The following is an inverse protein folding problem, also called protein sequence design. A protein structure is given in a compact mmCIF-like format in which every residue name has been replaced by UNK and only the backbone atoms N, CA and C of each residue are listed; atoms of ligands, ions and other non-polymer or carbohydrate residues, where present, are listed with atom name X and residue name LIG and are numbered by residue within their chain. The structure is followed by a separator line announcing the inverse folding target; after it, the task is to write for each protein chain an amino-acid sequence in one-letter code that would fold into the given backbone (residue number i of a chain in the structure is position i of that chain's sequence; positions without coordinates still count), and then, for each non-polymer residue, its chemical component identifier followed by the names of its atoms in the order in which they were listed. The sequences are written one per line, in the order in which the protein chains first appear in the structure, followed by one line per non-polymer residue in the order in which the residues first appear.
data_IF_264588570188
#
_entry.id   IF_264588570188
#
_cell.length_a   1.000
_cell.length_b   1.000
_cell.length_c   1.000
_cell.angle_alpha   90.00
_cell.angle_beta   90.00
_cell.angle_gamma   90.00
#
_symmetry.space_group_name_H-M   'P 1'
#
loop_
_entity.id
_entity.type
_entity.pdbx_description
1 polymer ?
#
# COMPACT_ATOMS: atom_id res chain seq x y z
N UNK A 1 -18.91 -13.92 5.27
CA UNK A 1 -18.95 -12.55 4.61
C UNK A 1 -19.12 -12.44 2.76
N UNK A 2 -20.06 -11.76 2.83
CA UNK A 2 -19.92 -11.64 0.91
C UNK A 2 -18.97 -11.16 -0.13
N UNK A 3 -18.05 -10.60 0.85
CA UNK A 3 -17.18 -9.84 -0.02
C UNK A 3 -15.65 -10.07 0.36
N UNK A 4 -14.61 -10.49 -0.36
CA UNK A 4 -13.48 -10.74 0.70
C UNK A 4 -11.96 -10.19 0.01
N UNK A 5 -12.28 -8.77 -0.38
CA UNK A 5 -11.48 -7.69 -0.65
C UNK A 5 -12.23 -6.80 -0.68
N UNK A 6 -12.00 -4.98 -0.67
CA UNK A 6 -12.70 -3.88 -0.53
C UNK A 6 -11.62 -2.67 -0.61
N UNK A 7 -11.98 -1.43 -0.90
CA UNK A 7 -11.66 -0.11 -1.37
C UNK A 7 -11.80 1.02 -0.26
N UNK A 8 -11.47 1.63 0.26
CA UNK A 8 -11.73 2.73 0.79
C UNK A 8 -10.99 4.05 0.04
N UNK A 9 -11.82 5.24 -0.70
CA UNK A 9 -11.92 6.09 -1.56
C UNK A 9 -11.50 7.59 -1.10
N UNK A 10 -10.24 8.14 -0.86
CA UNK A 10 -10.67 9.69 -0.56
C UNK A 10 -11.27 10.41 -1.20
N UNK A 11 -12.61 10.68 -1.23
CA UNK A 11 -13.99 11.36 -2.33
C UNK A 11 -13.99 12.49 -2.69
N UNK A 12 -13.24 13.35 -1.70
CA UNK A 12 -13.10 14.89 -1.94
C UNK A 12 -12.39 15.30 -3.06
N UNK A 13 -11.46 14.94 -3.70
CA UNK A 13 -10.64 15.34 -4.65
C UNK A 13 -9.99 14.32 -5.42
N UNK A 14 -9.44 13.94 -6.74
CA UNK A 14 -8.16 13.39 -6.85
C UNK A 14 -6.92 14.40 -6.81
N UNK A 15 -5.68 13.46 -6.63
CA UNK A 15 -4.71 13.88 -6.52
C UNK A 15 -3.82 14.55 -8.16
N UNK A 16 -3.40 15.74 -8.18
CA UNK A 16 -3.22 15.98 -9.45
C UNK A 16 -1.28 15.63 -9.37
N UNK A 17 -0.98 14.86 -9.88
CA UNK A 17 0.64 14.44 -10.00
C UNK A 17 1.35 15.76 -10.49
N UNK A 18 0.88 16.55 -11.32
CA UNK A 18 2.03 17.16 -11.74
C UNK A 18 0.77 18.85 -12.42
N UNK A 19 1.88 19.62 -12.57
CA UNK A 19 1.11 20.98 -13.33
C UNK A 19 0.56 20.50 -14.62
N UNK A 20 -0.09 21.44 -15.83
CA UNK A 20 -0.01 21.47 -17.13
C UNK A 20 1.11 21.32 -17.46
N UNK A 21 2.09 21.69 -17.73
CA UNK A 21 3.03 21.84 -18.23
C UNK A 21 4.74 20.47 -17.70
N UNK A 22 4.31 19.52 -16.85
CA UNK A 22 5.34 18.90 -16.13
C UNK A 22 6.54 19.06 -15.78
N UNK A 23 6.71 20.64 -15.70
CA UNK A 23 7.20 20.93 -14.85
C UNK A 23 7.56 21.18 -13.26
N UNK A 24 6.38 21.03 -12.62
CA UNK A 24 6.18 20.79 -11.17
C UNK A 24 5.70 19.73 -10.71
N UNK A 25 6.34 18.33 -10.61
CA UNK A 25 5.86 16.99 -9.88
C UNK A 25 5.33 17.51 -8.63
N UNK A 26 4.40 17.02 -8.37
CA UNK A 26 3.58 16.66 -7.28
C UNK A 26 4.03 16.12 -5.70
N UNK A 27 4.96 16.96 -4.73
CA UNK A 27 5.25 15.63 -3.20
C UNK A 27 4.38 15.46 -2.43
N UNK A 28 4.13 14.19 -1.84
CA UNK A 28 3.08 14.09 -0.90
C UNK A 28 3.60 13.53 0.26
N UNK A 29 2.92 13.56 1.42
CA UNK A 29 3.03 12.50 2.34
C UNK A 29 1.84 12.36 2.78
N UNK A 30 1.48 10.75 3.54
CA UNK A 30 0.53 10.14 3.56
C UNK A 30 0.88 9.64 4.96
N UNK A 31 0.11 9.68 6.60
CA UNK A 31 -0.07 9.48 7.16
C UNK A 31 -0.95 8.39 7.66
N UNK A 32 -0.68 7.44 8.34
CA UNK A 32 -1.90 6.75 8.88
C UNK A 32 -1.70 6.18 9.88
N UNK A 33 -2.50 5.09 10.78
CA UNK A 33 -2.61 4.75 11.87
C UNK A 33 -3.05 3.17 11.52
N UNK A 34 -2.38 2.19 11.36
CA UNK A 34 -2.82 0.82 10.88
C UNK A 34 -3.40 -0.15 12.01
N UNK A 35 -4.15 -0.97 11.92
CA UNK A 35 -4.15 -2.08 13.00
C UNK A 35 -4.92 -3.14 12.00
N UNK A 36 -4.52 -4.20 12.61
CA UNK A 36 -4.59 -5.24 11.61
C UNK A 36 -4.30 -6.62 12.91
N UNK A 37 -5.58 -7.11 13.02
CA UNK A 37 -6.04 -8.08 13.94
C UNK A 37 -6.46 -9.59 13.09
N UNK A 38 -5.49 -10.54 13.78
CA UNK A 38 -5.94 -11.95 13.08
C UNK A 38 -7.24 -12.10 13.52
N UNK A 39 -7.82 -13.38 12.58
CA UNK A 39 -8.59 -14.13 13.04
C UNK A 39 -8.45 -15.39 13.59
N UNK A 40 -9.49 -16.29 13.93
CA UNK A 40 -9.25 -17.34 14.40
C UNK A 40 -8.16 -18.17 13.94
N UNK A 41 -7.90 -18.30 12.51
CA UNK A 41 -7.08 -19.42 11.96
C UNK A 41 -5.78 -18.72 11.82
N UNK A 42 -5.65 -17.12 12.43
CA UNK A 42 -4.24 -16.75 11.73
C UNK A 42 -4.77 -15.54 11.22
N UNK A 43 -3.87 -14.71 10.21
CA UNK A 43 -3.86 -13.57 9.47
C UNK A 43 -3.42 -14.11 8.30
N UNK A 44 -4.56 -13.69 7.13
CA UNK A 44 -4.67 -13.62 6.24
C UNK A 44 -4.01 -12.75 4.95
N UNK A 45 -4.64 -12.21 4.29
CA UNK A 45 -3.39 -11.54 3.49
C UNK A 45 -2.43 -9.96 3.57
N UNK A 46 -3.71 -9.07 3.95
CA UNK A 46 -3.22 -7.75 4.44
C UNK A 46 -3.73 -6.75 3.64
N UNK A 47 -3.42 -5.46 3.55
CA UNK A 47 -4.20 -4.41 3.16
C UNK A 47 -2.57 -3.29 2.22
N UNK A 48 -2.75 -2.39 1.44
CA UNK A 48 -1.93 -1.79 0.40
C UNK A 48 -2.72 -0.06 0.99
N UNK A 49 -1.94 0.58 0.61
CA UNK A 49 -2.08 2.14 0.33
C UNK A 49 -1.95 2.34 -1.38
N UNK A 50 -3.17 2.62 -2.47
CA UNK A 50 -2.72 2.97 -3.44
C UNK A 50 -3.00 4.05 -3.91
N UNK A 51 -2.35 4.21 -4.97
CA UNK A 51 -2.53 5.35 -5.90
C UNK A 51 -2.62 4.91 -7.18
N UNK A 52 -4.18 4.99 -7.85
CA UNK A 52 -4.78 4.34 -9.17
C UNK A 52 -5.39 5.55 -9.68
N UNK A 53 -4.97 5.20 -11.13
CA UNK A 53 -6.02 5.81 -12.03
C UNK A 53 -7.65 5.78 -11.84
N UNK A 54 -7.93 4.53 -11.74
CA UNK A 54 -9.80 4.22 -11.55
C UNK A 54 -9.44 3.32 -9.79
N UNK A 55 -10.61 3.76 -9.26
CA UNK A 55 -10.65 3.78 -7.85
C UNK A 55 -11.42 2.57 -7.68
N UNK A 56 -11.94 2.19 -8.62
CA UNK A 56 -12.93 0.76 -8.40
C UNK A 56 -12.16 -0.48 -8.03
N UNK A 57 -12.80 -1.26 -7.36
CA UNK A 57 -12.30 -2.37 -6.91
C UNK A 57 -11.67 -3.18 -8.29
N UNK A 58 -10.88 -3.97 -8.12
CA UNK A 58 -10.75 -5.19 -9.34
C UNK A 58 -11.64 -6.25 -9.27
N UNK A 59 -12.13 -6.30 -10.48
CA UNK A 59 -13.02 -8.18 -10.27
C UNK A 59 -11.99 -8.87 -9.52
N UNK A 60 -12.48 -10.01 -8.25
CA UNK A 60 -12.15 -10.91 -7.96
C UNK A 60 -10.79 -11.13 -7.28
N UNK A 61 -10.37 -9.56 -6.89
CA UNK A 61 -9.13 -9.38 -6.35
C UNK A 61 -9.39 -9.70 -4.89
N UNK A 62 -9.58 -10.51 -4.58
CA UNK A 62 -9.34 -11.02 -2.65
C UNK A 62 -8.33 -12.36 -3.08
N UNK A 63 -8.11 -12.76 -2.00
CA UNK A 63 -6.31 -13.52 -1.85
C UNK A 63 -5.09 -12.12 -1.50
N UNK A 64 -4.49 -13.30 -2.49
CA UNK A 64 -3.04 -12.32 -2.45
C UNK A 64 -3.33 -11.06 -3.41
N UNK A 65 -4.42 -11.14 -4.48
CA UNK A 65 -4.50 -9.39 -5.08
C UNK A 65 -4.31 -8.42 -4.28
N UNK A 66 -4.26 -8.14 -2.89
CA UNK A 66 -5.01 -7.05 -2.05
C UNK A 66 -5.77 -6.19 -2.23
N UNK A 67 -6.92 -6.10 -3.18
CA UNK A 67 -7.32 -5.46 -4.12
C UNK A 67 -6.54 -3.95 -5.25
N UNK A 68 -5.63 -4.59 -5.17
CA UNK A 68 -4.47 -3.94 -6.37
C UNK A 68 -4.97 -4.43 -7.79
N UNK A 69 -4.95 -5.12 -8.08
CA UNK A 69 -5.07 -6.08 -9.14
C UNK A 69 -5.81 -7.62 -9.04
N UNK A 70 -5.54 -7.93 -10.33
CA UNK A 70 -6.17 -9.56 -10.38
C UNK A 70 -5.55 -10.46 -11.58
N UNK A 71 -6.11 -11.90 -11.59
CA UNK A 71 -5.27 -12.56 -12.51
C UNK A 71 -5.30 -12.00 -13.93
N UNK A 72 -6.30 -11.13 -14.86
CA UNK A 72 -6.02 -10.27 -15.55
C UNK A 72 -5.14 -9.30 -16.11
N UNK A 73 -5.25 -8.75 -15.05
CA UNK A 73 -5.08 -7.31 -14.91
C UNK A 73 -2.96 -7.42 -13.86
N UNK A 74 -3.26 -8.24 -13.13
CA UNK A 74 -1.43 -8.48 -13.07
C UNK A 74 -0.54 -8.55 -14.00
N UNK A 75 0.99 -7.50 -13.90
CA UNK A 75 1.85 -6.94 -14.76
C UNK A 75 1.38 -6.64 -15.98
N UNK A 76 0.33 -6.10 -16.30
CA UNK A 76 -0.63 -5.38 -17.43
C UNK A 76 -0.91 -4.08 -17.12
N UNK A 77 -0.61 -3.05 -17.99
CA UNK A 77 -0.85 -1.63 -17.68
C UNK A 77 -2.83 -1.01 -17.92
N UNK A 78 -3.18 -2.04 -18.02
CA UNK A 78 -4.80 -1.71 -17.94
C UNK A 78 -5.61 -0.92 -16.97
N UNK A 79 -4.82 -1.03 -16.14
CA UNK A 79 -5.50 -1.08 -14.80
C UNK A 79 -4.21 -0.11 -14.08
N UNK A 80 -3.29 1.16 -14.68
CA UNK A 80 -2.50 1.39 -13.76
C UNK A 80 -2.58 1.68 -12.10
N UNK A 81 -1.57 1.37 -11.21
CA UNK A 81 -1.55 1.61 -9.95
C UNK A 81 -0.33 1.52 -9.44
N UNK A 82 0.12 2.19 -8.39
CA UNK A 82 1.20 1.61 -7.85
C UNK A 82 0.51 1.57 -6.15
N UNK A 83 1.23 1.02 -5.50
CA UNK A 83 0.94 0.76 -4.03
C UNK A 83 1.94 0.54 -3.41
N UNK A 84 1.80 0.77 -1.91
CA UNK A 84 2.28 -0.06 -1.05
C UNK A 84 1.61 -0.83 0.11
N UNK A 85 2.17 -2.42 -0.30
CA UNK A 85 1.53 -3.31 0.74
C UNK A 85 2.06 -3.48 2.17
N UNK A 86 1.05 -3.70 2.92
CA UNK A 86 1.67 -4.24 4.06
C UNK A 86 0.80 -5.90 4.53
N UNK A 87 1.65 -7.06 3.81
CA UNK A 87 1.23 -8.01 3.94
C UNK A 87 1.46 -8.52 4.67
N UNK A 88 0.79 -9.95 4.95
CA UNK A 88 0.01 -10.57 6.14
C UNK A 88 0.19 -12.27 5.93
N UNK A 89 0.70 -12.44 4.82
CA UNK A 89 0.26 -14.20 4.22
C UNK A 89 1.38 -14.24 3.02
N UNK A 90 2.63 -15.12 3.16
CA UNK A 90 3.15 -15.52 1.73
C UNK A 90 1.91 -16.63 0.89
N UNK A 91 1.67 -15.78 -0.20
CA UNK A 91 0.88 -16.40 -0.99
C UNK A 91 1.22 -17.22 -2.23
N UNK A 92 2.17 -16.28 -2.93
CA UNK A 92 3.14 -17.17 -4.21
C UNK A 92 4.76 -17.61 -3.65
N UNK A 93 5.47 -17.86 -4.60
CA UNK A 93 6.56 -18.31 -4.59
C UNK A 93 7.48 -17.39 -4.65
N UNK A 94 7.23 -15.87 -4.81
CA UNK A 94 8.54 -15.16 -5.13
C UNK A 94 8.10 -14.19 -4.07
N UNK A 95 7.09 -13.86 -3.28
CA UNK A 95 6.64 -13.49 -1.84
C UNK A 95 7.41 -13.77 -0.95
N UNK A 96 8.11 -12.08 -0.32
CA UNK A 96 9.12 -12.86 0.34
C UNK A 96 8.93 -13.61 1.56
N UNK A 97 7.67 -12.94 2.73
CA UNK A 97 7.30 -14.06 4.01
C UNK A 97 5.91 -13.53 4.28
N UNK A 98 5.49 -14.13 5.25
CA UNK A 98 3.72 -13.80 5.77
C UNK A 98 3.93 -12.55 6.37
N UNK A 99 5.02 -11.30 6.84
CA UNK A 99 4.58 -10.18 7.82
C UNK A 99 5.96 -9.13 6.87
N UNK A 100 5.51 -8.38 5.83
CA UNK A 100 7.01 -7.77 4.84
C UNK A 100 5.73 -6.67 4.69
N UNK A 101 6.49 -5.56 4.37
CA UNK A 101 6.59 -4.05 3.71
C UNK A 101 6.53 -4.43 1.87
N UNK A 102 5.94 -3.95 1.21
CA UNK A 102 6.23 -4.11 -0.38
C UNK A 102 5.82 -2.90 -1.41
N UNK A 103 6.44 -2.67 -2.44
CA UNK A 103 6.20 -1.81 -3.14
C UNK A 103 5.77 -2.46 -4.30
N UNK A 104 4.33 -2.18 -5.23
CA UNK A 104 3.70 -2.99 -5.93
C UNK A 104 3.62 -2.14 -7.43
N UNK A 105 3.94 -2.35 -8.49
CA UNK A 105 3.79 -1.74 -9.78
C UNK A 105 2.93 -2.38 -10.78
N UNK A 106 1.89 -2.00 -10.90
CA UNK A 106 1.01 -2.74 -12.09
C UNK A 106 0.44 -4.41 -11.86
N UNK A 107 1.02 -4.99 -10.55
CA UNK A 107 1.04 -6.30 -10.40
C UNK A 107 1.17 -6.59 -9.05
N UNK A 108 0.73 -7.76 -8.08
CA UNK A 108 1.09 -8.17 -6.87
C UNK A 108 2.20 -8.95 -6.49
N UNK A 109 3.06 -8.48 -7.63
CA UNK A 109 4.91 -8.97 -7.33
C UNK A 109 5.13 -7.46 -7.35
N UNK A 110 5.84 -7.23 -6.04
CA UNK A 110 6.57 -6.30 -5.01
C UNK A 110 7.63 -6.38 -6.32
N UNK A 111 7.99 -4.95 -6.80
CA UNK A 111 9.75 -4.39 -7.09
C UNK A 111 10.57 -4.28 -6.41
N UNK A 112 9.96 -4.25 -4.88
CA UNK A 112 10.92 -4.17 -3.47
C UNK A 112 10.31 -4.73 -2.77
N UNK A 113 10.62 -5.22 -1.52
CA UNK A 113 9.96 -6.06 -0.58
C UNK A 113 11.24 -5.87 0.78
N UNK A 114 10.70 -6.09 2.06
CA UNK A 114 11.66 -6.41 3.06
C UNK A 114 10.53 -6.92 4.32
N UNK A 115 11.01 -7.69 4.89
CA UNK A 115 10.96 -8.98 6.00
C UNK A 115 10.78 -7.56 7.26
N UNK A 116 9.35 -7.31 7.61
CA UNK A 116 9.34 -6.43 8.95
C UNK A 116 10.14 -7.61 10.65
N UNK A 117 9.73 -9.00 10.23
CA UNK A 117 10.07 -10.04 11.24
C UNK A 117 12.12 -9.28 11.51
N UNK A 118 12.70 -9.38 10.40
CA UNK A 118 13.97 -8.54 10.65
C UNK A 118 14.10 -7.27 11.99
N UNK A 119 12.93 -7.10 12.04
CA UNK A 119 12.88 -5.87 12.95
C UNK A 119 12.27 -6.15 14.11
N UNK A 120 11.86 -7.36 14.51
CA UNK A 120 10.67 -7.56 14.91
C UNK A 120 9.21 -6.92 14.92
N UNK A 121 9.01 -5.89 14.37
CA UNK A 121 7.82 -5.53 14.18
C UNK A 121 6.70 -6.32 13.42
N UNK A 122 6.18 -6.99 13.73
CA UNK A 122 4.92 -7.59 13.43
C UNK A 122 3.14 -7.19 12.96
N UNK A 123 2.74 -7.11 11.51
CA UNK A 123 2.12 -6.03 11.30
C UNK A 123 0.72 -7.11 11.60
N UNK A 124 0.45 -8.08 12.04
CA UNK A 124 -1.03 -8.80 12.51
C UNK A 124 -0.81 -8.95 14.06
N UNK A 125 0.13 -8.31 14.71
CA UNK A 125 -0.41 -8.61 16.30
C UNK A 125 -1.46 -7.80 16.86
N UNK A 126 -2.11 -7.11 15.89
CA UNK A 126 -3.18 -6.18 16.68
C UNK A 126 -2.79 -4.96 17.14
N UNK A 127 -1.47 -4.50 17.49
CA UNK A 127 -1.12 -3.68 17.72
C UNK A 127 -0.98 -2.05 16.72
N UNK A 128 -1.45 -0.96 17.61
CA UNK A 128 -1.46 0.20 16.79
C UNK A 128 0.27 0.43 15.72
N UNK A 129 0.38 0.41 14.63
CA UNK A 129 1.28 0.69 13.53
C UNK A 129 1.23 1.94 12.84
N UNK A 130 2.43 3.36 13.04
CA UNK A 130 2.19 4.33 12.59
C UNK A 130 2.94 4.35 11.05
N UNK A 131 2.29 4.54 9.88
CA UNK A 131 2.54 4.50 8.56
C UNK A 131 3.30 6.10 8.29
N UNK A 132 3.96 6.17 7.73
CA UNK A 132 4.15 7.26 6.87
C UNK A 132 5.07 6.61 5.89
N UNK A 133 4.16 7.32 4.36
CA UNK A 133 4.52 7.09 2.85
C UNK A 133 4.80 8.66 2.53
N UNK A 134 6.08 8.96 2.27
CA UNK A 134 6.35 9.99 1.21
C UNK A 134 6.68 10.00 0.13
N UNK A 135 6.58 10.95 -0.88
CA UNK A 135 6.38 10.66 -2.01
C UNK A 135 7.54 12.15 -2.39
N UNK A 136 8.63 11.90 -3.13
CA UNK A 136 9.03 13.10 -3.19
C UNK A 136 9.26 13.50 -4.85
N UNK A 137 8.23 14.38 -5.39
CA UNK A 137 8.05 15.04 -6.81
C UNK A 137 9.66 14.93 -7.95
N UNK A 138 10.56 15.92 -7.17
CA UNK A 138 11.46 16.17 -7.75
C UNK A 138 12.47 15.28 -8.14
N UNK A 139 12.83 14.43 -7.17
CA UNK A 139 13.71 13.61 -7.07
C UNK A 139 13.07 12.00 -7.45
N UNK A 140 11.88 11.99 -7.57
CA UNK A 140 11.07 10.45 -7.85
C UNK A 140 11.03 9.44 -6.99
N UNK A 141 11.13 10.24 -5.55
CA UNK A 141 11.72 8.33 -4.50
C UNK A 141 10.61 9.01 -3.65
N UNK A 142 10.44 7.56 -3.24
CA UNK A 142 9.36 7.04 -2.20
C UNK A 142 9.82 6.58 -1.22
N UNK A 143 9.38 7.10 -0.20
CA UNK A 143 9.79 6.56 1.24
C UNK A 143 8.78 5.90 2.37
N UNK A 144 9.41 5.40 3.01
CA UNK A 144 8.22 4.40 3.84
C UNK A 144 8.54 3.99 5.35
N UNK A 145 8.22 4.49 6.23
CA UNK A 145 8.41 4.64 7.27
C UNK A 145 7.58 3.98 8.31
N UNK A 146 8.13 3.02 9.24
CA UNK A 146 6.53 2.49 10.30
C UNK A 146 6.86 1.92 11.69
N UNK A 147 6.22 2.73 12.61
CA UNK A 147 7.18 2.43 14.00
C UNK A 147 6.04 1.71 14.74
N UNK A 148 5.57 0.15 15.67
CA UNK A 148 4.75 0.02 15.98
C UNK A 148 4.99 0.25 17.45
N UNK A 149 3.96 0.40 18.00
CA UNK A 149 3.81 1.11 19.71
C UNK A 149 4.19 0.03 20.14
N UNK A 150 3.66 -1.32 20.37
CA UNK A 150 4.12 -2.34 21.27
C UNK A 150 5.15 -2.89 20.97
N UNK A 151 6.30 -2.14 20.56
CA UNK A 151 7.84 -2.38 20.30
C UNK A 151 8.38 -1.40 20.37
N UNK A 152 8.84 -0.28 21.74
CA UNK A 152 9.38 0.59 21.68
C UNK A 152 10.69 0.68 20.90
N UNK A 153 11.39 2.08 20.17
CA UNK A 153 12.73 1.95 19.60
C UNK A 153 12.94 1.16 19.11
N UNK A 154 12.00 0.23 18.44
CA UNK A 154 12.15 0.04 16.73
C UNK A 154 11.14 0.69 16.04
N UNK A 155 12.11 0.46 14.61
CA UNK A 155 11.50 1.17 13.43
C UNK A 155 11.89 0.92 12.09
N UNK A 156 11.15 0.66 11.18
CA UNK A 156 11.47 0.35 9.60
C UNK A 156 11.19 1.65 9.16
N UNK A 157 12.09 2.05 7.97
CA UNK A 157 13.04 3.25 7.25
C UNK A 157 13.48 2.69 5.90
N UNK A 158 12.60 2.94 5.03
CA UNK A 158 13.54 2.81 3.65
C UNK A 158 13.55 3.97 2.55
N UNK A 159 14.08 4.62 2.46
CA UNK A 159 14.34 5.71 1.65
C UNK A 159 15.06 6.22 0.17
N UNK A 160 15.64 4.89 -0.39
CA UNK A 160 16.50 4.71 -1.44
C UNK A 160 15.25 4.01 -2.48
N UNK A 161 14.08 4.51 -2.82
CA UNK A 161 13.37 4.11 -3.87
C UNK A 161 12.79 4.85 -5.11
N UNK A 162 13.39 4.08 -6.00
CA UNK A 162 13.08 5.57 -6.84
C UNK A 162 12.31 5.51 -7.99
N UNK A 163 10.86 6.04 -8.37
CA UNK A 163 9.56 5.96 -8.78
C UNK A 163 9.36 6.98 -9.26
N UNK A 164 9.52 6.95 -11.15
CA UNK A 164 9.02 8.12 -11.81
C UNK A 164 7.24 7.85 -12.01
N UNK A 165 6.32 8.70 -10.66
CA UNK A 165 5.15 8.17 -11.41
C UNK A 165 4.65 8.91 -12.26
N UNK A 166 5.14 9.71 -13.10
CA UNK A 166 4.87 10.26 -14.19
C UNK A 166 4.96 9.40 -15.49
N UNK A 167 5.36 8.48 -15.77
CA UNK A 167 5.74 7.46 -16.42
C UNK A 167 4.99 6.21 -15.88
N UNK A 168 4.12 6.25 -14.95
CA UNK A 168 3.39 5.14 -14.52
C UNK A 168 1.73 5.47 -14.36
N UNK A 169 1.66 6.08 -13.97
CA UNK A 169 0.02 6.93 -13.61
C UNK A 169 -0.21 8.32 -14.70
N UNK A 170 -1.63 8.09 -15.03
CA UNK A 170 -2.05 9.36 -15.11
C UNK A 170 -1.78 10.82 -14.17
N UNK A 171 -2.21 12.33 -14.63
CA UNK A 171 -1.95 13.72 -13.92
C UNK A 171 -3.02 13.38 -12.90
N UNK A 172 -4.49 12.75 -12.77
CA UNK A 172 -5.86 12.94 -11.62
C UNK A 172 -5.58 11.32 -11.48
N UNK A 173 -4.90 11.09 -9.83
CA UNK A 173 -5.44 10.13 -9.45
C UNK A 173 -6.10 9.86 -8.44
N UNK A 174 -6.37 8.61 -7.66
CA UNK A 174 -7.38 8.50 -6.69
C UNK A 174 -6.35 7.66 -5.48
N UNK A 175 -6.34 8.26 -4.41
CA UNK A 175 -5.86 7.76 -3.41
C UNK A 175 -6.76 6.55 -2.57
N UNK A 176 -5.82 5.57 -2.07
CA UNK A 176 -7.28 4.24 -2.28
C UNK A 176 -6.43 3.60 -0.62
N UNK A 177 -7.49 3.25 0.09
CA UNK A 177 -6.88 1.98 0.97
C UNK A 177 -7.46 0.60 0.08
N UNK A 178 -6.45 -0.22 -0.30
CA UNK A 178 -7.36 -1.46 -0.54
C UNK A 178 -7.05 -2.61 0.30
N UNK A 179 -7.70 -3.63 0.42
CA UNK A 179 -7.93 -4.80 1.42
C UNK A 179 -7.97 -6.19 0.70
N UNK A 180 -7.85 -7.22 0.90
CA UNK A 180 -8.07 -8.63 0.79
C UNK A 180 -8.33 -9.41 2.22
N UNK A 181 -8.81 -10.52 1.71
CA UNK A 181 -8.25 -11.60 3.07
C UNK A 181 -8.98 -12.93 1.81
N UNK A 182 -8.96 -14.40 2.74
CA UNK A 182 -9.95 -15.42 1.73
C UNK A 182 -9.91 -16.70 2.97
N UNK A 183 -9.29 -17.67 2.95
CA UNK A 183 -9.70 -18.95 3.67
C UNK A 183 -8.88 -18.42 5.14
N UNK A 184 -8.21 -17.80 5.07
CA UNK A 184 -7.45 -16.92 6.50
C UNK A 184 -8.30 -15.14 6.58
N UNK A 185 -8.65 -14.80 7.68
CA UNK A 185 -9.43 -13.91 7.41
C UNK A 185 -8.80 -12.92 8.71
N UNK A 186 -8.54 -11.26 8.39
CA UNK A 186 -8.43 -10.83 9.44
C UNK A 186 -9.26 -9.06 9.42
N UNK A 187 -9.26 -8.28 10.58
CA UNK A 187 -9.57 -7.20 10.66
C UNK A 187 -8.51 -6.31 10.32
N UNK A 188 -8.74 -5.83 9.12
CA UNK A 188 -8.03 -4.53 8.56
C UNK A 188 -8.02 -2.88 8.44
N UNK A 189 -7.56 -2.30 9.95
CA UNK A 189 -8.06 -1.18 10.39
C UNK A 189 -7.07 0.04 10.18
N UNK A 190 -7.52 1.37 9.50
CA UNK A 190 -6.90 2.22 9.61
C UNK A 190 -7.96 3.53 10.22
N UNK A 191 -7.44 3.54 11.32
CA UNK A 191 -7.82 4.47 12.87
C UNK A 191 -7.44 6.12 12.49
N UNK A 192 -6.69 6.64 11.89
CA UNK A 192 -6.64 7.53 11.72
C UNK A 192 -5.67 7.56 9.82
N UNK A 193 -5.83 8.86 9.24
CA UNK A 193 -5.84 8.74 7.87
C UNK A 193 -5.35 10.09 8.37
N UNK A 194 -4.40 11.10 7.49
CA UNK A 194 -3.97 12.34 7.06
C UNK A 194 -2.76 12.01 5.75
N UNK A 195 -3.07 12.77 4.43
CA UNK A 195 -2.72 12.87 3.27
C UNK A 195 -2.92 14.50 3.29
N UNK A 196 -1.53 14.90 3.07
CA UNK A 196 -0.67 16.57 2.43
C UNK A 196 -0.33 16.01 1.52
N UNK A 197 -0.39 17.66 0.28
CA UNK A 197 0.84 17.71 -0.45
C UNK A 197 1.61 18.54 0.37
N UNK A 198 3.20 18.12 -0.26
CA UNK A 198 4.17 18.98 0.61
C UNK A 198 4.84 19.89 -0.28
N UNK A 199 5.92 20.87 -0.38
CA UNK A 199 6.40 21.85 -1.01
C UNK A 199 7.54 21.10 -0.59
N UNK A 200 8.79 21.00 -2.10
CA UNK A 200 10.18 20.94 -1.83
C UNK A 200 11.27 22.22 -1.54
#
# INVERSE_FOLDING_TARGET
MRHWSGRVVYARETLKLWNRNRTAPTSFRNDFLLSILPGQNGAGEGMAFVLANNPSLPSNSSGQWLGICNNRTDETKMEPVVAVEFDTRKSYEDDLDDNHVGININSIKSIWQYSLSNLSIILSSGSDIRASIRYHGTSKMFQVFLVQHSIPGQYFYQGDIYIDLSQLLQDEIYLVFARSTRNFTQLNQIKSWNFTTIDE
#
